data_IF_183534493519
#
_entry.id   IF_183534493519
#
_cell.length_a   1.000
_cell.length_b   1.000
_cell.length_c   1.000
_cell.angle_alpha   90.00
_cell.angle_beta   90.00
_cell.angle_gamma   90.00
#
_symmetry.space_group_name_H-M   'P 1'
#
loop_
_entity.id
_entity.type
_entity.pdbx_description
1 polymer ?
#
# COMPACT_ATOMS: atom_id res chain seq x y z
N UNK A 1 12.49 11.51 4.41
CA UNK A 1 11.16 11.52 5.00
C UNK A 1 10.07 12.44 3.68
N UNK A 2 9.02 11.08 3.16
CA UNK A 2 8.15 11.99 2.53
C UNK A 2 7.10 12.68 2.69
N UNK A 3 6.26 13.33 1.61
CA UNK A 3 5.41 14.46 2.42
C UNK A 3 4.55 14.29 2.95
N UNK A 4 4.17 13.21 2.87
CA UNK A 4 2.82 12.26 3.54
C UNK A 4 3.39 11.93 5.14
N UNK A 5 4.52 11.62 5.41
CA UNK A 5 5.05 11.72 6.57
C UNK A 5 5.54 12.77 6.89
N UNK A 6 5.50 13.42 6.70
CA UNK A 6 6.19 15.20 6.96
C UNK A 6 4.80 15.73 7.45
N UNK A 7 3.50 15.48 6.78
CA UNK A 7 2.68 16.05 7.40
C UNK A 7 2.23 15.29 8.54
N UNK A 8 2.22 14.06 8.28
CA UNK A 8 1.85 13.23 10.01
C UNK A 8 2.68 13.75 11.02
N UNK A 9 3.99 14.28 10.47
CA UNK A 9 5.14 14.63 11.90
C UNK A 9 4.40 16.07 12.59
N UNK A 10 4.00 16.73 11.08
CA UNK A 10 3.52 18.18 11.68
C UNK A 10 2.26 17.90 12.90
N UNK A 11 1.29 16.70 11.98
CA UNK A 11 0.12 16.55 13.12
C UNK A 11 0.37 16.29 14.60
N UNK A 12 1.34 14.98 15.07
CA UNK A 12 1.47 14.56 15.84
C UNK A 12 2.25 15.76 16.62
N UNK A 13 3.15 16.51 16.63
CA UNK A 13 3.71 17.49 17.24
C UNK A 13 2.43 18.52 17.61
N UNK A 14 1.32 18.48 16.38
CA UNK A 14 0.45 19.35 16.89
C UNK A 14 -0.47 18.67 18.41
N UNK A 15 -0.58 17.47 18.07
CA UNK A 15 -1.27 16.79 19.15
C UNK A 15 -0.36 16.51 20.41
N UNK A 16 0.40 17.47 20.44
CA UNK A 16 1.27 17.35 22.03
C UNK A 16 2.51 16.68 22.18
N UNK A 17 2.86 15.76 21.20
CA UNK A 17 4.08 14.90 20.95
C UNK A 17 4.94 15.51 20.90
N UNK A 18 6.37 15.39 21.35
CA UNK A 18 7.76 16.36 21.12
C UNK A 18 8.04 15.59 20.33
N UNK A 19 9.67 16.16 19.57
CA UNK A 19 10.06 15.89 18.07
C UNK A 19 11.04 15.16 18.93
N UNK A 20 11.90 15.14 19.91
CA UNK A 20 12.87 14.43 20.56
C UNK A 20 11.80 12.79 21.22
N UNK A 21 10.30 12.80 21.45
CA UNK A 21 10.08 11.83 22.12
C UNK A 21 9.47 11.00 20.60
N UNK A 22 9.72 11.30 19.07
CA UNK A 22 9.43 10.76 18.38
C UNK A 22 10.35 10.27 17.66
N UNK A 23 10.34 8.77 17.06
CA UNK A 23 11.89 7.98 16.67
C UNK A 23 10.67 7.65 14.84
N UNK A 24 11.67 8.77 14.00
CA UNK A 24 10.91 7.89 12.59
C UNK A 24 11.52 6.80 11.71
N UNK A 25 11.20 5.88 11.78
CA UNK A 25 11.66 4.54 10.70
C UNK A 25 11.17 5.02 8.88
N UNK A 26 12.43 4.52 8.35
CA UNK A 26 11.99 3.67 6.96
C UNK A 26 11.30 2.77 6.91
N UNK A 27 10.85 2.17 7.48
CA UNK A 27 10.32 0.60 8.35
C UNK A 27 8.78 0.89 8.33
N UNK A 28 7.65 -0.19 8.22
CA UNK A 28 6.95 -0.34 9.11
C UNK A 28 6.93 -0.43 10.49
N UNK A 29 5.79 -0.02 11.65
CA UNK A 29 5.23 1.64 11.90
C UNK A 29 6.46 2.76 11.52
N UNK A 30 5.97 3.70 10.92
CA UNK A 30 6.56 4.74 10.42
C UNK A 30 7.73 5.65 11.30
N UNK A 31 6.58 5.75 12.73
CA UNK A 31 6.98 6.44 14.00
C UNK A 31 6.47 5.74 15.02
N UNK A 32 7.36 5.95 16.30
CA UNK A 32 7.35 5.24 17.24
C UNK A 32 7.59 6.46 18.20
N UNK A 33 6.95 6.70 19.32
CA UNK A 33 6.58 7.31 20.75
C UNK A 33 7.47 6.58 21.48
N UNK A 34 8.03 7.75 22.50
CA UNK A 34 8.52 7.09 23.96
C UNK A 34 7.46 6.84 24.59
N UNK A 35 6.29 6.57 24.81
CA UNK A 35 5.16 6.13 25.41
C UNK A 35 4.67 4.72 24.18
N UNK A 36 5.45 4.46 23.39
CA UNK A 36 5.33 3.05 23.08
C UNK A 36 3.89 3.18 21.76
N UNK A 37 3.44 3.93 21.63
CA UNK A 37 2.74 4.68 20.66
C UNK A 37 3.39 3.98 19.31
N UNK A 38 2.36 3.58 18.26
CA UNK A 38 3.19 3.32 16.63
C UNK A 38 1.88 3.94 16.07
N UNK A 39 2.82 4.63 15.02
CA UNK A 39 1.88 5.44 13.99
C UNK A 39 2.75 4.66 12.65
N UNK A 40 1.72 4.11 11.41
CA UNK A 40 1.95 4.07 10.50
C UNK A 40 0.88 5.37 9.18
N UNK A 41 1.62 5.51 8.09
CA UNK A 41 1.27 6.88 7.67
C UNK A 41 1.01 6.42 6.22
N UNK A 42 -0.34 6.70 5.89
CA UNK A 42 -0.76 6.67 3.86
C UNK A 42 -1.18 8.00 3.64
N UNK A 43 -0.72 7.87 2.59
CA UNK A 43 -1.76 8.16 1.57
C UNK A 43 -2.86 7.98 0.93
N UNK A 44 -3.67 8.54 0.85
CA UNK A 44 -4.65 8.41 -0.14
C UNK A 44 -4.65 8.94 -1.74
N UNK A 45 -4.89 7.70 -2.13
CA UNK A 45 -5.00 7.75 -3.93
C UNK A 45 -6.40 7.56 -4.37
N UNK A 46 -6.66 8.53 -4.39
CA UNK A 46 -8.09 8.90 -5.25
C UNK A 46 -9.35 8.23 -4.25
N UNK A 47 -9.36 7.34 -4.11
CA UNK A 47 -10.10 6.83 -2.63
C UNK A 47 -9.76 4.66 -2.73
N UNK A 48 -8.48 5.04 -2.77
CA UNK A 48 -7.73 3.73 -2.23
C UNK A 48 -6.66 3.83 -1.51
N UNK A 49 -6.42 3.52 -0.54
CA UNK A 49 -5.09 3.06 0.74
C UNK A 49 -4.51 1.88 -0.01
N UNK A 50 -2.95 1.71 -0.12
CA UNK A 50 -2.16 0.67 -0.61
C UNK A 50 -1.62 -0.05 0.70
N UNK A 51 -1.31 -1.11 1.34
CA UNK A 51 -0.43 -1.60 2.06
C UNK A 51 0.04 -2.77 0.96
N UNK A 52 1.64 -2.55 0.97
CA UNK A 52 2.52 -3.26 0.51
C UNK A 52 2.54 -4.79 1.40
N UNK A 53 3.06 -5.96 0.66
CA UNK A 53 3.02 -6.93 1.61
C UNK A 53 4.29 -6.86 2.75
N UNK A 54 5.64 -6.55 2.65
CA UNK A 54 6.11 -5.86 3.18
C UNK A 54 5.81 -5.43 4.54
N UNK A 55 4.91 -4.45 4.19
CA UNK A 55 4.44 -3.67 5.29
C UNK A 55 3.45 -4.20 6.32
N UNK A 56 2.77 -5.22 5.75
CA UNK A 56 1.64 -6.25 6.30
C UNK A 56 2.10 -6.54 7.10
N UNK A 57 3.37 -7.52 6.62
CA UNK A 57 4.09 -8.26 7.47
C UNK A 57 4.71 -7.74 9.46
N UNK A 58 4.80 -6.58 8.81
CA UNK A 58 5.63 -5.71 9.77
C UNK A 58 4.35 -5.46 10.50
N UNK A 59 3.59 -4.72 10.47
CA UNK A 59 2.74 -4.17 11.16
C UNK A 59 1.27 -5.39 11.62
N UNK A 60 1.58 -6.33 11.16
CA UNK A 60 0.61 -7.53 11.69
C UNK A 60 1.15 -8.09 13.37
N UNK A 61 2.29 -7.64 13.70
CA UNK A 61 3.07 -8.07 14.75
C UNK A 61 2.75 -7.36 15.61
N UNK A 62 2.08 -5.63 15.61
CA UNK A 62 1.92 -4.91 16.29
C UNK A 62 0.03 -4.63 15.71
N UNK A 63 -0.91 -5.23 16.32
CA UNK A 63 -2.17 -4.88 15.79
C UNK A 63 -2.57 -3.61 16.65
N UNK A 64 -2.03 -2.98 17.46
CA UNK A 64 -2.58 -1.47 17.94
C UNK A 64 -2.08 -0.34 17.52
N UNK A 65 -1.40 -0.73 16.36
CA UNK A 65 -0.35 0.52 15.33
C UNK A 65 -1.83 1.00 14.95
N UNK A 66 -2.10 2.99 14.80
CA UNK A 66 -2.41 3.32 14.57
C UNK A 66 -2.56 3.61 13.36
N UNK A 67 -3.18 3.79 12.13
CA UNK A 67 -2.98 4.09 10.56
C UNK A 67 -3.34 5.23 10.77
N UNK A 68 -2.71 6.34 10.02
CA UNK A 68 -2.84 7.78 9.78
C UNK A 68 -2.98 7.85 8.20
N UNK A 69 -4.56 8.44 7.65
CA UNK A 69 -4.59 8.64 6.39
C UNK A 69 -4.15 9.72 6.16
N UNK A 70 -3.40 9.96 4.96
CA UNK A 70 -3.98 11.87 4.80
C UNK A 70 -4.08 12.08 2.89
N UNK A 71 -4.90 12.76 3.20
CA UNK A 71 -4.93 13.79 1.43
C UNK A 71 -4.27 14.52 1.48
N UNK A 72 -4.19 14.62 0.21
CA UNK A 72 -2.82 15.15 -0.85
C UNK A 72 -3.09 17.35 -0.34
N UNK A 73 -4.06 17.59 -0.24
CA UNK A 73 -4.16 19.06 0.23
C UNK A 73 -5.20 19.29 1.84
N UNK A 74 -4.82 18.28 2.76
CA UNK A 74 -4.79 18.02 3.84
C UNK A 74 -3.84 18.07 4.93
N UNK A 75 -3.97 18.83 5.93
CA UNK A 75 -2.76 18.96 6.93
C UNK A 75 -3.05 17.61 8.10
N UNK A 76 -4.24 17.40 8.31
CA UNK A 76 -4.71 16.50 9.29
C UNK A 76 -5.17 15.19 8.39
N UNK A 77 -5.01 14.29 9.50
CA UNK A 77 -5.70 12.45 9.15
C UNK A 77 -7.06 12.80 8.46
N UNK A 78 -7.42 12.72 7.44
CA UNK A 78 -8.99 11.95 7.29
C UNK A 78 -9.24 11.00 7.55
N UNK A 79 -8.37 9.89 7.82
CA UNK A 79 -9.08 8.56 8.02
C UNK A 79 -7.82 8.21 9.70
N UNK A 80 -8.55 7.78 10.74
CA UNK A 80 -7.61 7.06 11.54
C UNK A 80 -7.93 5.84 12.59
N UNK A 81 -7.28 4.92 12.45
CA UNK A 81 -8.21 4.11 13.05
C UNK A 81 -6.54 2.53 12.92
N UNK A 82 -7.04 1.85 14.26
CA UNK A 82 -5.89 0.88 14.91
C UNK A 82 -5.86 -0.31 13.38
N UNK A 83 -5.07 -1.16 13.38
CA UNK A 83 -3.98 -2.05 12.74
C UNK A 83 -5.58 -3.34 12.74
N UNK A 84 -5.41 -3.41 13.44
CA UNK A 84 -7.01 -4.55 14.33
C UNK A 84 -7.99 -4.49 13.44
N UNK A 85 -8.70 -3.15 13.16
CA UNK A 85 -9.84 -2.95 12.93
C UNK A 85 -9.77 -3.29 11.30
N UNK A 86 -8.74 -3.59 10.65
CA UNK A 86 -8.60 -3.41 9.03
C UNK A 86 -9.54 -4.84 8.53
N UNK A 87 -9.32 -5.50 9.03
CA UNK A 87 -10.14 -7.04 9.10
C UNK A 87 -11.71 -6.98 8.99
N UNK A 88 -11.97 -6.16 10.65
CA UNK A 88 -13.49 -6.02 10.19
C UNK A 88 -13.81 -4.74 9.42
N UNK A 89 -12.76 -3.95 9.04
CA UNK A 89 -13.49 -3.10 7.62
C UNK A 89 -13.92 -3.68 6.96
N UNK A 90 -15.41 -2.91 6.01
CA UNK A 90 -15.54 -3.31 4.82
C UNK A 90 -14.55 -3.11 3.89
N UNK A 91 -14.48 -4.27 2.49
CA UNK A 91 -13.58 -3.47 1.22
C UNK A 91 -13.37 -1.88 1.02
N UNK A 92 -14.57 -1.24 1.47
CA UNK A 92 -14.92 -0.01 1.56
C UNK A 92 -15.05 0.48 2.34
N UNK A 93 -14.87 1.42 3.34
CA UNK A 93 -15.13 1.87 4.55
C UNK A 93 -14.45 3.58 4.23
N UNK A 94 -15.79 4.20 4.73
CA UNK A 94 -15.66 5.64 4.65
C UNK A 94 -15.69 6.16 3.35
N UNK A 95 -16.12 5.33 1.75
CA UNK A 95 -15.53 5.90 0.63
C UNK A 95 -14.32 5.36 0.50
N UNK A 96 -13.40 5.25 1.06
CA UNK A 96 -12.15 4.25 0.84
C UNK A 96 -11.85 2.82 0.54
N UNK A 97 -11.55 2.41 -0.41
CA UNK A 97 -11.01 0.78 -0.76
C UNK A 97 -9.74 0.84 0.02
N UNK A 98 -9.23 -0.38 0.62
CA UNK A 98 -8.30 -0.72 1.13
C UNK A 98 -7.60 -2.35 0.25
N UNK A 99 -6.49 -1.63 0.13
CA UNK A 99 -6.16 -2.46 -1.86
C UNK A 99 -4.42 -3.07 -0.87
N UNK A 100 -4.24 -4.22 -0.82
CA UNK A 100 -3.01 -5.49 -0.40
C UNK A 100 -2.67 -5.75 -2.09
N UNK A 101 -1.22 -5.02 -1.80
CA UNK A 101 -0.41 -5.51 -2.91
C UNK A 101 1.05 -6.12 -2.72
N UNK A 102 0.84 -7.32 -3.03
CA UNK A 102 1.72 -8.41 -3.02
C UNK A 102 3.06 -8.36 -3.90
N UNK A 103 4.29 -7.96 -3.06
CA UNK A 103 5.39 -7.84 -4.20
C UNK A 103 6.18 -8.67 -4.03
N UNK A 104 6.08 -9.59 -3.13
CA UNK A 104 7.03 -11.07 -2.65
C UNK A 104 6.64 -11.83 -3.88
N UNK A 105 5.74 -11.74 -4.83
CA UNK A 105 6.03 -12.50 -6.20
C UNK A 105 7.08 -11.65 -7.04
N UNK A 106 7.79 -13.02 -7.72
CA UNK A 106 9.03 -12.75 -8.29
C UNK A 106 8.95 -12.32 -9.33
N UNK A 107 8.17 -11.22 -10.19
CA UNK A 107 8.23 -10.55 -10.95
C UNK A 107 9.13 -9.66 -11.61
N UNK A 108 9.16 -10.14 -12.38
CA UNK A 108 10.65 -9.01 -13.79
C UNK A 108 9.50 -8.30 -14.84
N UNK A 109 9.90 -6.89 -14.78
CA UNK A 109 9.44 -5.94 -15.81
C UNK A 109 10.29 -6.64 -17.03
N UNK A 110 8.91 -7.31 -17.79
CA UNK A 110 9.35 -7.11 -19.29
C UNK A 110 9.00 -5.81 -20.12
N UNK A 111 9.69 -4.76 -21.01
CA UNK A 111 9.38 -3.77 -21.50
C UNK A 111 9.29 -4.14 -22.74
N UNK A 112 7.99 -3.71 -23.25
CA UNK A 112 7.20 -4.49 -24.83
C UNK A 112 7.16 -3.03 -25.34
N UNK A 113 7.23 -3.12 -27.08
CA UNK A 113 6.92 -2.08 -27.62
C UNK A 113 5.70 -1.74 -27.47
N UNK A 114 4.70 -0.59 -28.37
CA UNK A 114 3.37 -0.31 -28.19
C UNK A 114 2.39 -2.02 -29.29
N UNK A 115 3.72 -1.98 -30.45
CA UNK A 115 3.00 -2.98 -31.55
C UNK A 115 2.91 -4.12 -30.83
N UNK A 116 3.64 -4.50 -29.98
CA UNK A 116 4.26 -6.19 -29.65
C UNK A 116 2.91 -6.11 -28.33
N UNK A 117 2.38 -4.80 -27.35
CA UNK A 117 1.26 -5.10 -26.29
C UNK A 117 0.07 -5.37 -27.14
N UNK A 118 0.07 -4.45 -28.44
CA UNK A 118 -1.49 -4.73 -28.97
C UNK A 118 -1.53 -6.02 -29.90
N UNK A 119 -0.32 -6.55 -29.93
CA UNK A 119 -0.31 -7.59 -30.89
C UNK A 119 -0.58 -9.05 -29.44
N UNK A 120 -0.44 -8.75 -28.69
CA UNK A 120 -0.75 -9.79 -27.35
C UNK A 120 -2.06 -9.75 -26.41
N UNK A 121 -2.77 -8.31 -26.71
CA UNK A 121 -4.08 -7.72 -26.61
C UNK A 121 -4.75 -9.02 -27.11
N UNK A 122 -4.63 -8.93 -28.40
CA UNK A 122 -5.31 -9.82 -29.64
C UNK A 122 -5.51 -11.15 -29.21
N UNK A 123 -4.59 -11.75 -28.47
CA UNK A 123 -4.73 -13.43 -28.33
C UNK A 123 -5.45 -13.43 -26.95
N UNK A 124 -5.55 -12.53 -26.04
CA UNK A 124 -6.14 -12.79 -24.76
C UNK A 124 -7.42 -12.51 -25.03
N UNK A 125 -8.07 -13.95 -24.33
CA UNK A 125 -9.75 -14.12 -23.27
C UNK A 125 -10.11 -13.16 -22.73
N UNK A 126 -11.62 -12.95 -22.67
CA UNK A 126 -12.40 -12.18 -21.70
C UNK A 126 -12.03 -13.10 -20.18
N UNK A 127 -11.52 -11.99 -19.37
CA UNK A 127 -11.21 -12.33 -18.01
C UNK A 127 -9.99 -13.20 -17.90
N UNK A 128 -8.75 -13.34 -19.44
CA UNK A 128 -7.28 -13.34 -18.54
C UNK A 128 -6.65 -12.51 -18.51
N UNK A 129 -5.92 -12.59 -17.82
CA UNK A 129 -4.40 -11.63 -17.55
C UNK A 129 -3.52 -12.23 -17.98
N UNK A 130 -2.08 -11.04 -18.13
CA UNK A 130 -1.08 -11.35 -18.88
C UNK A 130 -0.40 -12.22 -18.59
N UNK A 131 -0.72 -13.23 -17.42
CA UNK A 131 0.41 -14.26 -17.17
C UNK A 131 0.02 -15.79 -17.32
N UNK A 132 -1.65 -15.33 -17.39
CA UNK A 132 -2.27 -16.63 -17.75
C UNK A 132 -1.92 -16.27 -19.25
N UNK A 133 -2.04 -15.23 -20.08
CA UNK A 133 -1.88 -15.18 -21.73
C UNK A 133 -0.65 -15.54 -21.93
N UNK A 134 0.26 -15.00 -21.54
CA UNK A 134 1.72 -15.06 -21.74
C UNK A 134 2.28 -16.93 -21.35
N UNK A 135 1.71 -17.63 -20.13
CA UNK A 135 1.83 -18.94 -20.20
C UNK A 135 1.48 -19.76 -20.85
N UNK A 136 -0.16 -19.66 -21.49
CA UNK A 136 -0.92 -20.40 -22.57
C UNK A 136 -0.04 -20.27 -23.80
N UNK A 137 0.53 -19.27 -24.33
CA UNK A 137 1.52 -18.85 -25.11
C UNK A 137 2.51 -19.72 -25.14
N UNK A 138 3.38 -19.93 -24.43
CA UNK A 138 4.87 -20.51 -23.85
C UNK A 138 4.74 -22.28 -24.03
N UNK A 139 3.38 -22.69 -23.93
CA UNK A 139 2.85 -23.80 -23.50
C UNK A 139 2.45 -24.26 -25.10
N UNK A 140 2.06 -23.60 -25.76
CA UNK A 140 1.89 -23.81 -27.35
C UNK A 140 3.07 -24.10 -27.88
N UNK A 141 4.03 -22.99 -27.82
CA UNK A 141 5.22 -23.21 -28.13
C UNK A 141 6.16 -24.48 -28.01
N UNK A 142 5.99 -24.94 -26.86
CA UNK A 142 6.74 -26.19 -26.60
C UNK A 142 5.82 -27.45 -26.70
N UNK A 143 5.51 -27.18 -27.39
CA UNK A 143 4.02 -28.86 -28.10
C UNK A 143 4.23 -28.73 -29.40
N UNK A 144 4.87 -27.58 -30.28
CA UNK A 144 5.36 -28.01 -31.43
C UNK A 144 6.33 -28.21 -31.70
#
# INVERSE_FOLDING_TARGET
MNKTQEKALNWLLQQGYKKEDLALRQKSPNFLTSDNKKFEVKRLYGTQIIFYNSQYQQLKKDLKTTILVFRDNESSPFLKFKFEEIKSLPKTYKGIEINWVNLDEDIKAIRLSKKTKERLQGFGKMGEDFDHLINRLLDKIKND
#
